data_IF_270202219252
#
_entry.id   IF_270202219252
#
_cell.length_a   1.000
_cell.length_b   1.000
_cell.length_c   1.000
_cell.angle_alpha   90.00
_cell.angle_beta   90.00
_cell.angle_gamma   90.00
#
_symmetry.space_group_name_H-M   'P 1'
#
loop_
_entity.id
_entity.type
_entity.pdbx_description
1 polymer ?
#
# COMPACT_ATOMS: atom_id res chain seq x y z
N UNK A 1 2.17 13.12 -20.39
CA UNK A 1 2.28 13.39 -19.06
C UNK A 1 1.49 12.02 -18.88
N UNK A 2 1.95 10.77 -18.07
CA UNK A 2 1.38 9.33 -17.73
C UNK A 2 0.30 9.90 -16.65
N UNK A 3 -1.09 9.38 -16.87
CA UNK A 3 -1.80 9.47 -16.07
C UNK A 3 -1.72 8.59 -14.74
N UNK A 4 -1.43 8.16 -13.68
CA UNK A 4 -1.40 7.76 -12.94
C UNK A 4 -3.16 7.50 -12.30
N UNK A 5 -3.59 6.09 -12.41
CA UNK A 5 -4.75 5.16 -11.73
C UNK A 5 -5.11 6.18 -10.21
N UNK A 6 -6.57 6.44 -10.07
CA UNK A 6 -6.47 7.46 -9.19
C UNK A 6 -6.09 6.15 -7.71
N UNK A 7 -6.22 4.90 -7.91
CA UNK A 7 -6.21 3.52 -6.92
C UNK A 7 -5.11 2.85 -7.47
N UNK A 8 -4.59 2.39 -6.92
CA UNK A 8 -3.81 1.19 -7.11
C UNK A 8 -3.81 -0.05 -5.84
N UNK A 9 -4.22 -1.19 -6.76
CA UNK A 9 -4.53 -2.47 -6.24
C UNK A 9 -2.97 -3.29 -5.72
N UNK A 10 -2.67 -3.91 -5.09
CA UNK A 10 -1.23 -4.06 -4.60
C UNK A 10 -1.97 -5.51 -3.95
N UNK A 11 -0.83 -6.70 -4.02
CA UNK A 11 -1.19 -8.26 -3.43
C UNK A 11 0.29 -9.03 -3.59
N UNK A 12 0.07 -9.62 -2.12
CA UNK A 12 1.00 -10.80 -2.46
C UNK A 12 0.72 -11.62 -3.41
N UNK A 13 1.37 -12.32 -4.36
CA UNK A 13 1.06 -13.09 -5.01
C UNK A 13 0.74 -14.52 -4.39
N UNK A 14 -0.23 -15.10 -5.12
CA UNK A 14 -1.03 -16.65 -4.13
C UNK A 14 -0.01 -17.73 -4.04
N UNK A 15 1.17 -17.79 -4.63
CA UNK A 15 2.22 -18.39 -4.32
C UNK A 15 3.20 -18.18 -2.61
N UNK A 16 2.70 -16.69 -2.32
CA UNK A 16 3.68 -16.18 -1.52
C UNK A 16 2.73 -16.42 0.26
N UNK A 17 3.75 -16.38 1.46
CA UNK A 17 2.61 -16.27 2.30
C UNK A 17 2.27 -14.76 2.78
N UNK A 18 1.58 -14.62 3.52
CA UNK A 18 0.90 -13.44 3.91
C UNK A 18 1.62 -12.74 4.98
N UNK A 19 1.99 -11.51 4.66
CA UNK A 19 2.60 -10.59 5.78
C UNK A 19 1.93 -9.95 7.12
N UNK A 20 1.99 -9.61 7.84
CA UNK A 20 1.75 -8.71 9.30
C UNK A 20 1.84 -7.25 8.80
N UNK A 21 0.46 -6.58 9.19
CA UNK A 21 -0.28 -5.37 9.13
C UNK A 21 1.39 -4.62 9.69
N UNK A 22 1.98 -5.69 10.59
CA UNK A 22 2.84 -4.37 11.59
C UNK A 22 4.22 -4.15 10.43
N UNK A 23 4.23 -5.34 9.65
CA UNK A 23 5.80 -5.69 8.21
C UNK A 23 5.11 -4.80 7.44
N UNK A 24 4.15 -4.23 6.78
CA UNK A 24 3.52 -3.18 6.27
C UNK A 24 3.87 -1.66 6.37
N UNK A 25 3.56 -1.30 7.76
CA UNK A 25 3.93 0.12 8.70
C UNK A 25 5.14 -0.07 8.68
N UNK A 26 6.40 -0.63 9.53
CA UNK A 26 7.09 -1.06 9.28
C UNK A 26 7.65 -0.83 7.99
N UNK A 27 7.29 -1.62 6.60
CA UNK A 27 8.17 -1.16 5.30
C UNK A 27 7.40 0.60 5.24
N UNK A 28 6.63 0.67 5.49
CA UNK A 28 6.42 2.36 4.96
C UNK A 28 7.16 3.28 5.93
N UNK A 29 7.35 2.97 6.70
CA UNK A 29 8.26 3.95 7.69
C UNK A 29 9.60 3.93 7.54
N UNK A 30 10.17 3.26 6.54
CA UNK A 30 11.88 2.67 6.18
C UNK A 30 12.09 3.24 5.37
N UNK A 31 11.07 3.55 4.31
CA UNK A 31 10.84 4.71 3.46
C UNK A 31 10.71 6.30 3.59
N UNK A 32 10.80 6.22 5.04
CA UNK A 32 10.96 7.99 5.36
C UNK A 32 9.25 8.63 5.40
N UNK A 33 8.23 7.83 4.91
CA UNK A 33 6.93 7.91 5.28
C UNK A 33 6.43 8.08 6.96
N UNK A 34 5.99 8.98 7.13
CA UNK A 34 5.33 9.46 8.69
C UNK A 34 3.90 8.89 8.28
N UNK A 35 3.74 7.64 9.16
CA UNK A 35 2.73 6.93 9.00
C UNK A 35 1.23 6.61 10.49
N UNK A 36 0.44 6.35 10.70
CA UNK A 36 -0.29 6.27 11.37
C UNK A 36 -1.78 5.35 10.93
N UNK A 37 -1.51 3.80 11.54
CA UNK A 37 -2.32 3.07 11.36
C UNK A 37 -3.80 2.72 12.39
N UNK A 38 -4.80 2.63 11.90
CA UNK A 38 -5.62 2.94 11.98
C UNK A 38 -6.84 1.45 11.99
N UNK A 39 -6.95 0.83 12.90
CA UNK A 39 -7.25 -0.65 13.25
C UNK A 39 -9.23 -0.42 13.30
N UNK A 40 -9.44 -1.64 11.96
CA UNK A 40 -11.49 -0.94 12.54
C UNK A 40 -11.77 -2.68 11.71
N UNK A 41 -13.28 -3.00 12.44
CA UNK A 41 -13.57 -4.45 12.68
C UNK A 41 -13.59 -5.05 11.34
N UNK A 42 -13.34 -4.33 10.41
CA UNK A 42 -13.86 -4.83 8.92
C UNK A 42 -12.60 -4.63 7.58
N UNK A 43 -11.21 -4.07 8.49
CA UNK A 43 -10.52 -3.52 7.52
C UNK A 43 -9.32 -3.24 8.27
N UNK A 44 -7.87 -2.73 7.74
CA UNK A 44 -6.36 -1.75 8.26
C UNK A 44 -6.35 -0.48 7.49
N UNK A 45 -6.64 0.68 8.40
CA UNK A 45 -6.16 1.99 7.44
C UNK A 45 -4.86 2.04 7.73
N UNK A 46 -4.04 2.77 6.34
CA UNK A 46 -2.77 3.48 6.82
C UNK A 46 -3.22 4.96 6.48
N UNK A 47 -3.24 5.93 7.25
CA UNK A 47 -2.83 7.33 6.56
C UNK A 47 -1.46 7.81 6.47
N UNK A 48 -1.24 8.38 5.84
CA UNK A 48 0.31 9.24 5.66
C UNK A 48 0.05 10.76 6.09
N UNK A 49 0.93 10.82 6.43
CA UNK A 49 1.39 12.38 7.10
C UNK A 49 1.39 13.36 5.73
N UNK A 50 0.83 14.76 5.59
CA UNK A 50 0.77 15.31 4.72
C UNK A 50 0.70 14.99 3.46
N UNK A 51 0.07 14.05 3.41
CA UNK A 51 -0.88 13.65 2.43
C UNK A 51 -2.55 12.49 2.38
N UNK A 52 -3.05 12.77 1.44
CA UNK A 52 -4.48 12.60 1.48
C UNK A 52 -4.55 11.06 0.81
N UNK A 53 -3.63 10.97 0.54
CA UNK A 53 -3.27 9.18 0.16
C UNK A 53 -3.75 8.51 1.37
N UNK A 54 -4.63 7.37 1.49
CA UNK A 54 -5.21 6.20 2.33
C UNK A 54 -4.52 4.95 1.67
N UNK A 55 -4.18 4.17 2.71
CA UNK A 55 -4.08 2.90 2.25
C UNK A 55 -5.15 1.93 2.88
N UNK A 56 -6.19 1.13 2.24
CA UNK A 56 -6.84 0.60 2.51
C UNK A 56 -6.43 -0.99 2.76
N UNK A 57 -6.21 -1.99 3.43
CA UNK A 57 -5.42 -3.30 3.99
C UNK A 57 -6.79 -3.89 4.16
N UNK A 58 -6.77 -4.97 3.44
CA UNK A 58 -7.62 -5.97 4.08
C UNK A 58 -7.09 -7.28 4.93
N UNK A 59 -7.38 -7.41 5.99
CA UNK A 59 -6.66 -7.94 7.32
C UNK A 59 -7.39 -9.21 7.74
N UNK A 60 -7.22 -10.01 7.73
CA UNK A 60 -7.84 -11.15 9.04
C UNK A 60 -6.58 -11.85 9.65
N UNK A 61 -7.14 -11.52 11.12
CA UNK A 61 -6.50 -11.81 12.38
C UNK A 61 -4.84 -11.41 12.21
N UNK A 62 -4.74 -10.47 11.80
CA UNK A 62 -3.87 -9.62 11.78
C UNK A 62 -2.76 -9.96 10.43
N UNK A 63 -3.12 -10.68 9.55
CA UNK A 63 -2.51 -11.28 8.42
C UNK A 63 -3.31 -10.37 7.64
N UNK A 64 -2.47 -10.11 6.30
CA UNK A 64 -2.90 -9.06 5.09
C UNK A 64 -1.95 -10.10 3.91
N UNK A 65 -2.73 -9.83 2.64
CA UNK A 65 -2.40 -10.23 1.29
C UNK A 65 -2.85 -9.22 0.47
N UNK A 66 -3.00 -7.91 0.40
CA UNK A 66 -4.20 -7.41 -0.48
C UNK A 66 -4.29 -5.61 -0.19
N UNK A 67 -4.09 -5.15 -0.80
CA UNK A 67 -4.55 -3.30 -0.15
C UNK A 67 -4.85 -2.77 -1.61
N UNK A 68 -5.66 -1.80 -1.00
CA UNK A 68 -5.87 -0.67 -2.07
C UNK A 68 -5.23 0.69 -1.67
N UNK A 69 -4.43 1.05 -2.63
CA UNK A 69 -3.51 3.17 -2.48
C UNK A 69 -4.69 3.59 -3.23
N UNK A 70 -5.56 4.49 -2.40
CA UNK A 70 -6.29 5.38 -2.93
C UNK A 70 -5.20 6.82 -2.63
N UNK A 71 -4.95 7.02 -3.82
CA UNK A 71 -3.97 8.65 -4.43
C UNK A 71 -4.86 10.13 -4.14
N UNK A 72 -3.94 10.33 -3.46
CA UNK A 72 -4.26 11.86 -3.09
C UNK A 72 -3.56 12.54 -4.33
N UNK A 73 -5.00 14.00 -4.61
CA UNK A 73 -4.58 14.38 -5.98
C UNK A 73 -4.29 16.01 -5.39
N UNK A 74 -2.93 16.72 -6.60
CA UNK A 74 -2.64 17.62 -6.56
C UNK A 74 -1.09 18.06 -5.22
N UNK A 75 -1.19 17.10 -4.71
CA UNK A 75 0.28 16.74 -3.57
C UNK A 75 1.74 17.52 -4.34
N UNK A 76 2.18 18.28 -3.10
CA UNK A 76 3.46 18.92 -3.38
C UNK A 76 4.46 18.11 -3.33
N UNK A 77 4.10 16.70 -2.57
CA UNK A 77 4.94 15.87 -2.36
C UNK A 77 4.21 14.45 -2.83
N UNK A 78 3.94 14.00 -3.07
CA UNK A 78 3.77 12.99 -3.80
C UNK A 78 4.30 11.39 -3.58
N UNK A 79 4.13 10.93 -2.35
CA UNK A 79 4.54 9.75 -1.85
C UNK A 79 4.43 8.70 -2.63
N UNK A 80 3.70 8.04 -3.53
CA UNK A 80 3.45 7.08 -4.33
C UNK A 80 4.81 6.60 -4.52
N UNK A 81 5.98 6.43 -5.34
CA UNK A 81 7.40 5.94 -5.30
C UNK A 81 7.79 5.22 -4.05
N UNK A 82 7.14 6.38 -2.80
CA UNK A 82 7.68 5.23 -1.48
C UNK A 82 6.78 4.48 -0.92
N UNK A 83 5.64 4.55 -1.14
CA UNK A 83 4.86 3.20 -0.96
C UNK A 83 5.43 2.28 -1.84
N UNK A 84 5.23 2.37 -3.29
CA UNK A 84 5.35 1.39 -3.41
C UNK A 84 6.95 0.39 -3.38
N UNK A 85 8.11 1.35 -3.23
CA UNK A 85 8.71 0.76 -2.65
C UNK A 85 8.83 -0.10 -1.68
N UNK A 86 7.93 0.09 -0.60
CA UNK A 86 7.94 -0.31 0.87
C UNK A 86 7.02 -1.69 0.24
N UNK A 87 5.98 -1.80 -0.47
CA UNK A 87 5.25 -2.86 -1.24
C UNK A 87 6.15 -3.66 -1.64
N UNK A 88 7.32 -3.56 -2.83
CA UNK A 88 7.90 -4.02 -3.57
C UNK A 88 8.75 -4.83 -2.51
N UNK A 89 9.41 -4.17 -1.39
CA UNK A 89 10.33 -4.54 -0.66
C UNK A 89 9.63 -5.84 0.29
N UNK A 90 8.22 -6.55 0.07
CA UNK A 90 7.53 -7.26 1.12
C UNK A 90 7.27 -8.10 0.24
N UNK A 91 7.54 -7.94 -1.44
CA UNK A 91 7.01 -9.11 -2.39
C UNK A 91 6.23 -8.73 -3.01
N UNK A 92 5.12 -7.61 -2.80
CA UNK A 92 3.55 -7.42 -3.07
C UNK A 92 3.87 -7.14 -4.61
N UNK A 93 3.12 -7.49 -5.70
CA UNK A 93 2.72 -6.92 -6.73
C UNK A 93 1.89 -5.94 -6.86
N UNK A 94 1.93 -5.16 -8.21
CA UNK A 94 0.58 -4.48 -8.55
C UNK A 94 -0.58 -5.13 -8.96
N UNK A 95 -2.03 -5.07 -9.48
CA UNK A 95 -3.06 -6.12 -10.01
C UNK A 95 -3.75 -5.29 -10.54
N UNK A 96 -3.94 -5.32 -11.87
CA UNK A 96 -4.93 -4.25 -12.64
C UNK A 96 -5.78 -5.58 -13.72
N UNK A 97 -6.68 -4.78 -14.60
CA UNK A 97 -6.95 -5.68 -15.82
C UNK A 97 -6.18 -6.70 -16.46
N UNK A 98 -4.85 -6.11 -16.64
CA UNK A 98 -3.97 -6.82 -17.65
C UNK A 98 -3.71 -7.99 -16.59
N UNK A 99 -3.15 -7.44 -15.29
CA UNK A 99 -2.93 -8.83 -14.19
C UNK A 99 -2.24 -8.26 -13.44
N UNK A 100 -0.99 -8.99 -12.91
CA UNK A 100 0.34 -9.04 -11.85
C UNK A 100 1.36 -8.47 -12.83
N UNK A 101 1.72 -6.51 -12.30
CA UNK A 101 2.79 -6.19 -12.58
C UNK A 101 3.87 -5.59 -11.68
N UNK A 102 4.93 -5.56 -12.00
CA UNK A 102 6.24 -5.30 -11.08
C UNK A 102 5.91 -3.70 -10.50
N UNK A 103 6.10 -3.57 -8.74
CA UNK A 103 5.89 -2.24 -8.30
C UNK A 103 7.65 -1.51 -8.40
N UNK A 104 7.87 -0.49 -8.67
CA UNK A 104 8.96 0.08 -8.50
C UNK A 104 9.47 0.68 -7.71
#
# INVERSE_FOLDING_TARGET
MLHWPMQTIVQIPDSSSPCTIREVVLSLKKQKLEVRHEAKNWGDWIHIDGSTTVISIESMRGLTSSATIEHGEDEPHDPRLAIFAAFHALGWVGNDEDGEYPLA
#
